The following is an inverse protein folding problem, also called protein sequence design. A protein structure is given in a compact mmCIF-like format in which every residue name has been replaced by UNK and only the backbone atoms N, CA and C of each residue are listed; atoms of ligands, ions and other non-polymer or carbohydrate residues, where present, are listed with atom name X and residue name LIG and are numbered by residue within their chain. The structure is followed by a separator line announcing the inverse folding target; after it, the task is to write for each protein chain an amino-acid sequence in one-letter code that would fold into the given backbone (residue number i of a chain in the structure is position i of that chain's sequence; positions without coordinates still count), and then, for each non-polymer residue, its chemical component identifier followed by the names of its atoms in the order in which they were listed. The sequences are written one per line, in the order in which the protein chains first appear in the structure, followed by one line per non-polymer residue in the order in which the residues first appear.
data_IF_857707090938
#
_entry.id   IF_857707090938
#
_cell.length_a   1.000
_cell.length_b   1.000
_cell.length_c   1.000
_cell.angle_alpha   90.00
_cell.angle_beta   90.00
_cell.angle_gamma   90.00
#
_symmetry.space_group_name_H-M   'P 1'
#
loop_
_entity.id
_entity.type
_entity.pdbx_description
1 polymer ?
#
# COMPACT_ATOMS: atom_id res chain seq x y z
N UNK A 1 -11.69 -24.19 -3.26
CA UNK A 1 -10.61 -23.57 -3.59
C UNK A 1 -10.35 -21.98 -4.22
N UNK A 2 -10.40 -20.97 -3.71
CA UNK A 2 -10.18 -19.80 -4.33
C UNK A 2 -9.18 -19.42 -4.05
N UNK A 3 -7.48 -19.07 -4.24
CA UNK A 3 -6.43 -18.57 -3.67
C UNK A 3 -6.78 -17.18 -3.15
N UNK A 4 -6.49 -17.15 -2.01
CA UNK A 4 -5.90 -16.08 -1.21
C UNK A 4 -4.90 -15.48 -1.27
N UNK A 5 -4.24 -15.38 -2.81
CA UNK A 5 -2.55 -15.70 -2.60
C UNK A 5 -2.44 -14.37 -3.93
N UNK A 6 -3.10 -13.26 -4.67
CA UNK A 6 -2.60 -12.22 -5.28
C UNK A 6 -3.49 -11.18 -5.07
N UNK A 7 -3.86 -9.96 -4.16
CA UNK A 7 -3.93 -8.72 -4.46
C UNK A 7 -2.42 -8.14 -4.06
N UNK A 8 -1.70 -8.00 -5.52
CA UNK A 8 -0.76 -6.98 -5.73
C UNK A 8 -1.52 -5.68 -5.78
N UNK A 9 -1.60 -5.05 -4.34
CA UNK A 9 -1.87 -3.33 -3.95
C UNK A 9 -1.02 -2.50 -5.32
N UNK A 10 -2.42 -2.75 -6.38
CA UNK A 10 -1.64 -2.11 -7.60
C UNK A 10 -1.31 -0.37 -7.06
N UNK A 11 -0.68 -0.20 -6.06
CA UNK A 11 -0.66 1.44 -5.32
C UNK A 11 1.33 1.87 -6.11
N UNK A 12 0.94 3.23 -6.36
CA UNK A 12 1.91 3.55 -7.13
C UNK A 12 3.15 3.95 -5.20
N UNK A 13 4.70 3.86 -5.61
CA UNK A 13 5.53 4.33 -4.53
C UNK A 13 4.87 5.38 -4.41
N UNK A 14 4.89 5.98 -3.03
CA UNK A 14 4.37 7.46 -2.70
C UNK A 14 5.90 8.90 -2.81
N UNK A 15 6.78 7.57 -3.25
CA UNK A 15 7.57 9.00 -3.55
C UNK A 15 7.47 9.62 -5.48
N UNK A 16 7.01 8.84 -5.75
CA UNK A 16 6.02 8.82 -7.46
C UNK A 16 4.97 9.85 -7.17
N UNK A 17 3.86 9.12 -6.13
CA UNK A 17 2.67 9.52 -6.00
C UNK A 17 2.58 11.18 -5.75
N UNK A 18 3.38 11.43 -4.77
CA UNK A 18 3.45 12.89 -4.17
C UNK A 18 4.71 13.45 -5.30
N UNK A 19 5.48 13.29 -5.88
CA UNK A 19 6.16 13.70 -7.08
C UNK A 19 5.57 14.62 -7.90
N UNK A 20 4.35 13.41 -8.76
CA UNK A 20 3.86 13.80 -9.64
C UNK A 20 2.44 13.70 -9.56
N UNK A 21 1.97 13.83 -8.39
CA UNK A 21 0.57 14.28 -8.02
C UNK A 21 -0.59 13.58 -8.51
N UNK A 22 -0.75 11.82 -8.11
CA UNK A 22 -1.23 11.17 -8.46
C UNK A 22 -1.58 10.08 -7.51
N UNK A 23 -2.66 9.48 -7.29
CA UNK A 23 -2.86 8.56 -6.38
C UNK A 23 -4.05 7.66 -6.95
N UNK A 24 -3.68 6.11 -6.88
CA UNK A 24 -4.81 5.31 -7.03
C UNK A 24 -5.41 4.31 -5.98
N UNK A 25 -6.77 4.38 -6.43
CA UNK A 25 -7.94 4.28 -5.76
C UNK A 25 -8.69 2.51 -6.20
N UNK A 26 -7.98 1.21 -5.38
CA UNK A 26 -8.67 0.04 -5.94
C UNK A 26 -9.84 0.03 -6.42
N UNK A 27 -10.48 -0.35 -7.54
CA UNK A 27 -12.07 -0.52 -8.16
C UNK A 27 -12.12 -1.41 -9.65
N UNK A 28 -13.34 -1.29 -9.77
CA UNK A 28 -13.34 -1.83 -11.29
C UNK A 28 -14.59 -0.89 -11.96
N UNK A 29 -13.73 0.06 -12.56
CA UNK A 29 -12.46 0.45 -13.33
C UNK A 29 -12.02 1.13 -11.43
N UNK A 30 -10.48 1.20 -11.72
CA UNK A 30 -9.51 1.68 -10.68
C UNK A 30 -9.96 3.86 -10.68
N UNK A 31 -9.84 4.28 -10.05
CA UNK A 31 -9.88 5.86 -10.10
C UNK A 31 -8.44 6.11 -9.72
N UNK A 32 -7.77 6.65 -10.81
CA UNK A 32 -6.82 8.14 -10.28
C UNK A 32 -6.79 9.06 -10.21
N UNK A 33 -6.87 9.34 -9.16
CA UNK A 33 -7.01 11.01 -8.57
C UNK A 33 -5.71 11.50 -8.71
N UNK A 34 -5.93 12.66 -9.06
CA UNK A 34 -4.39 14.22 -9.58
C UNK A 34 -4.77 15.05 -9.21
N UNK A 35 -4.05 15.77 -8.86
CA UNK A 35 -4.02 17.34 -8.70
C UNK A 35 -3.79 18.22 -9.82
N UNK A 36 -4.35 19.59 -10.04
CA UNK A 36 -4.07 20.00 -10.92
C UNK A 36 -2.21 20.02 -11.39
N UNK A 37 -1.91 19.83 -12.70
CA UNK A 37 -0.41 20.07 -13.29
C UNK A 37 -0.46 18.49 -13.57
N UNK A 38 -0.93 17.35 -13.60
CA UNK A 38 -0.67 15.82 -13.53
C UNK A 38 -0.19 16.26 -15.19
N UNK A 39 0.54 15.91 -15.69
CA UNK A 39 1.14 15.31 -16.93
C UNK A 39 0.78 14.12 -17.66
N UNK A 40 0.27 14.81 -19.05
CA UNK A 40 0.37 13.69 -19.48
C UNK A 40 1.01 12.09 -20.07
N UNK A 41 2.44 12.44 -19.67
CA UNK A 41 3.49 11.03 -19.68
C UNK A 41 3.47 10.80 -18.52
N UNK A 42 2.93 11.72 -16.99
CA UNK A 42 2.36 10.91 -16.10
C UNK A 42 1.13 9.77 -15.94
N UNK A 43 0.39 10.06 -16.55
CA UNK A 43 -1.30 9.37 -16.74
C UNK A 43 -1.23 8.34 -17.51
N UNK A 44 -0.05 8.49 -18.79
CA UNK A 44 0.55 7.16 -19.18
C UNK A 44 1.47 6.22 -18.29
N UNK A 45 2.38 6.59 -17.85
CA UNK A 45 2.91 5.66 -16.59
C UNK A 45 2.11 4.90 -15.75
N UNK A 46 1.31 5.49 -15.25
CA UNK A 46 0.05 5.23 -14.19
C UNK A 46 -0.56 3.79 -15.23
N UNK A 47 -1.01 3.84 -16.40
CA UNK A 47 -1.96 3.23 -17.01
C UNK A 47 -0.81 2.28 -17.31
N UNK A 48 0.67 2.39 -17.93
CA UNK A 48 1.49 1.21 -18.40
C UNK A 48 1.41 0.30 -16.87
N UNK A 49 1.81 0.79 -15.99
CA UNK A 49 1.75 -0.07 -14.45
C UNK A 49 0.63 -0.32 -13.82
N UNK A 50 -1.11 -0.40 -14.24
CA UNK A 50 -2.11 -0.93 -13.86
C UNK A 50 -2.17 -1.91 -14.49
N UNK A 51 -2.34 -1.60 -15.53
CA UNK A 51 -2.40 -2.58 -17.38
C UNK A 51 -3.58 -2.61 -17.88
N UNK A 52 -4.72 -1.58 -16.80
CA UNK A 52 -6.07 -1.32 -17.73
C UNK A 52 -6.66 -0.27 -17.30
N UNK A 53 -7.98 -0.34 -18.21
CA UNK A 53 -8.66 1.35 -18.12
C UNK A 53 -8.89 1.41 -16.41
N UNK A 54 -8.80 2.91 -16.44
CA UNK A 54 -9.24 3.49 -15.28
C UNK A 54 -10.03 4.76 -15.41
N UNK A 55 -10.54 5.82 -14.70
CA UNK A 55 -11.24 6.94 -14.50
C UNK A 55 -10.23 7.65 -13.71
N UNK A 56 -10.44 9.37 -14.00
CA UNK A 56 -9.78 10.51 -13.67
C UNK A 56 -10.44 11.10 -12.45
N UNK A 57 -10.19 11.32 -11.32
CA UNK A 57 -10.67 12.20 -10.70
C UNK A 57 -10.01 13.65 -10.14
N UNK A 58 -10.19 14.46 -10.65
CA UNK A 58 -9.45 15.94 -10.11
C UNK A 58 -9.87 16.37 -9.04
N UNK A 59 -8.55 16.85 -8.18
CA UNK A 59 -8.77 17.23 -6.65
C UNK A 59 -8.08 18.89 -6.83
N UNK A 60 -8.13 19.93 -6.22
CA UNK A 60 -7.48 20.90 -5.18
C UNK A 60 -5.69 20.49 -4.52
N UNK A 61 -5.31 20.85 -4.62
CA UNK A 61 -4.19 20.72 -3.62
C UNK A 61 -4.06 20.44 -2.45
N UNK A 62 -5.35 20.88 -1.51
CA UNK A 62 -5.53 20.38 -0.10
C UNK A 62 -6.53 19.19 -0.26
N UNK A 63 -7.16 18.98 -1.20
CA UNK A 63 -7.69 17.62 -0.85
C UNK A 63 -7.22 16.89 -1.66
N UNK A 64 -6.28 16.70 -2.60
CA UNK A 64 -5.45 15.51 -3.26
C UNK A 64 -3.95 15.34 -1.72
N UNK A 65 -3.61 16.33 -0.75
CA UNK A 65 -2.45 15.99 -0.15
C UNK A 65 -2.98 15.06 1.33
N UNK A 66 -4.52 15.57 1.52
CA UNK A 66 -5.39 14.77 2.21
C UNK A 66 -5.39 13.21 1.79
N UNK A 67 -6.04 13.29 0.37
CA UNK A 67 -5.97 11.87 -0.06
C UNK A 67 -4.50 10.97 0.05
N UNK A 68 -3.87 11.45 -0.38
CA UNK A 68 -2.17 10.71 -0.47
C UNK A 68 -1.60 10.52 0.89
N UNK A 69 -2.00 11.57 2.28
CA UNK A 69 -1.37 11.29 3.27
C UNK A 69 -2.62 10.06 3.92
N UNK A 70 -4.01 9.79 3.61
CA UNK A 70 -4.51 8.71 3.79
C UNK A 70 -4.58 7.34 3.32
N UNK A 71 -4.17 7.20 1.90
CA UNK A 71 -3.77 6.39 1.13
C UNK A 71 -2.52 5.16 1.41
N UNK A 72 -1.56 6.48 1.99
CA UNK A 72 -0.37 5.82 2.48
C UNK A 72 -0.10 5.87 4.00
N UNK A 73 -1.03 5.89 4.97
CA UNK A 73 -1.17 5.89 5.92
C UNK A 73 -1.71 4.39 6.53
N UNK A 74 -2.80 3.88 5.89
CA UNK A 74 -2.89 2.70 5.80
C UNK A 74 -1.93 0.99 5.93
N UNK A 75 -1.18 1.85 4.73
CA UNK A 75 -0.02 0.62 4.50
C UNK A 75 0.81 0.75 5.71
N UNK A 76 0.98 2.08 6.60
CA UNK A 76 1.72 1.69 8.15
C UNK A 76 0.83 1.06 8.89
N UNK A 77 -0.17 0.85 8.47
CA UNK A 77 -0.83 0.09 9.88
C UNK A 77 -1.35 -1.30 9.46
N UNK A 78 -0.82 -1.72 8.26
CA UNK A 78 -0.89 -3.05 8.02
C UNK A 78 0.04 -3.27 7.96
N UNK A 79 1.58 -2.68 7.74
CA UNK A 79 2.67 -3.60 8.11
C UNK A 79 3.02 -3.19 9.32
N UNK A 80 2.30 -2.74 9.81
CA UNK A 80 2.67 -3.02 11.52
C UNK A 80 1.89 -4.49 12.13
N UNK A 81 0.43 -4.35 11.35
CA UNK A 81 -0.10 -5.26 11.80
C UNK A 81 0.20 -7.19 11.32
N UNK A 82 0.59 -6.60 10.36
CA UNK A 82 2.03 -7.99 9.91
C UNK A 82 3.42 -8.13 10.88
N UNK A 83 3.42 -7.59 11.16
CA UNK A 83 4.89 -7.32 11.98
C UNK A 83 4.47 -7.88 13.95
N UNK A 84 3.25 -7.28 13.84
CA UNK A 84 2.02 -7.73 15.48
C UNK A 84 1.73 -9.52 14.75
N UNK A 85 1.51 -10.08 13.92
CA UNK A 85 1.49 -11.22 13.52
C UNK A 85 2.34 -11.80 13.96
N UNK A 86 2.82 -11.58 13.12
CA UNK A 86 4.17 -12.33 13.55
C UNK A 86 5.22 -12.59 14.63
N UNK A 87 5.14 -11.52 15.56
CA UNK A 87 5.18 -11.72 16.75
C UNK A 87 4.36 -12.28 17.81
N UNK A 88 3.34 -12.56 17.41
CA UNK A 88 2.30 -13.62 18.36
C UNK A 88 2.22 -14.70 17.56
N UNK A 89 3.09 -15.32 16.66
CA UNK A 89 3.83 -16.84 16.62
C UNK A 89 4.75 -16.94 17.09
N UNK A 90 5.51 -16.36 17.60
CA UNK A 90 6.93 -16.31 18.48
C UNK A 90 6.30 -17.43 19.90
N UNK A 91 5.46 -18.12 19.67
CA UNK A 91 5.59 -19.82 20.69
C UNK A 91 6.15 -21.01 20.22
N UNK A 92 6.78 -20.78 19.45
CA UNK A 92 7.69 -21.92 18.83
C UNK A 92 9.25 -21.49 19.10
N UNK A 93 9.85 -21.21 20.72
CA UNK A 93 10.94 -21.57 20.94
C UNK A 93 11.02 -20.80 22.55
N UNK A 94 10.40 -21.80 23.15
CA UNK A 94 10.39 -21.68 24.83
C UNK A 94 10.31 -23.09 25.74
N UNK A 95 11.05 -23.70 24.81
CA UNK A 95 10.74 -25.39 25.41
C UNK A 95 12.18 -26.27 24.68
N UNK A 96 12.94 -25.62 25.44
CA UNK A 96 14.50 -26.62 25.52
C UNK A 96 15.33 -25.45 26.61
N UNK A 97 16.00 -25.84 27.39
CA UNK A 97 16.17 -26.72 28.22
C UNK A 97 16.28 -26.39 29.94
N UNK A 98 15.91 -26.17 30.78
CA UNK A 98 16.75 -25.43 31.79
C UNK A 98 16.60 -27.04 32.92
N UNK A 99 18.00 -27.36 32.47
CA UNK A 99 18.66 -28.84 33.05
C UNK A 99 19.38 -27.92 34.37
N UNK A 100 19.24 -29.19 35.52
CA UNK A 100 19.21 -28.23 36.78
C UNK A 100 20.74 -27.90 36.92
N UNK A 101 20.73 -26.89 37.93
CA UNK A 101 22.35 -26.71 38.73
C UNK A 101 22.39 -27.70 39.82
N UNK A 102 24.12 -28.41 39.50
CA UNK A 102 24.29 -28.78 41.02
C UNK A 102 25.83 -29.10 41.42
N UNK A 103 26.52 -28.57 41.95
CA UNK A 103 28.21 -28.39 42.44
C UNK A 103 28.89 -28.64 41.90
#
# INVERSE_FOLDING_TARGET
MTDASNIATKRLPFSFAKRFGVVVEDGEPPVVHHRDGASAETLLEVRRRLGEVFTLQRHDTEAFERLLTQAYQRDSSEAKQLMEDIGNESDLFSLADELPQTE
#
